data_IF_667139010851
#
_entry.id   IF_667139010851
#
_cell.length_a   1.000
_cell.length_b   1.000
_cell.length_c   1.000
_cell.angle_alpha   90.00
_cell.angle_beta   90.00
_cell.angle_gamma   90.00
#
_symmetry.space_group_name_H-M   'P 1'
#
loop_
_entity.id
_entity.type
_entity.pdbx_description
1 polymer ?
#
# COMPACT_ATOMS: atom_id res chain seq x y z
N UNK A 1 1.56 -4.82 1.21
CA UNK A 1 1.41 -5.37 1.62
C UNK A 1 0.60 -5.17 2.84
N UNK A 2 -0.07 -6.10 3.39
CA UNK A 2 -1.55 -6.01 4.11
C UNK A 2 -1.06 -7.30 4.60
N UNK A 3 -0.46 -8.50 4.70
CA UNK A 3 -0.30 -9.83 4.64
C UNK A 3 0.12 -9.57 6.55
N UNK A 4 0.13 -10.49 7.86
CA UNK A 4 0.81 -10.51 8.97
C UNK A 4 2.17 -10.82 8.77
N UNK A 5 2.52 -11.87 7.97
CA UNK A 5 4.44 -11.74 7.86
C UNK A 5 4.76 -10.36 7.16
N UNK A 6 4.47 -9.91 6.04
CA UNK A 6 4.91 -8.58 5.69
C UNK A 6 4.54 -7.81 6.28
N UNK A 7 3.87 -7.42 7.35
CA UNK A 7 3.57 -6.39 8.57
C UNK A 7 4.71 -6.34 9.82
N UNK A 8 5.01 -7.82 9.90
CA UNK A 8 5.70 -7.97 11.21
C UNK A 8 7.18 -8.16 10.46
N UNK A 9 7.51 -8.53 9.04
CA UNK A 9 8.56 -8.11 8.72
C UNK A 9 9.36 -6.44 8.46
N UNK A 10 8.01 -5.48 8.47
CA UNK A 10 8.79 -4.77 7.71
C UNK A 10 8.07 -3.46 8.54
N UNK A 11 7.72 -4.11 9.62
CA UNK A 11 7.50 -3.15 11.18
C UNK A 11 7.04 -1.71 11.08
N UNK A 12 8.52 -1.03 11.17
CA UNK A 12 9.21 0.00 10.93
C UNK A 12 9.12 0.87 9.48
N UNK A 13 8.62 -0.01 8.63
CA UNK A 13 8.61 0.91 7.15
C UNK A 13 6.37 0.73 7.01
N UNK A 14 5.72 0.31 7.53
CA UNK A 14 4.08 0.40 7.78
C UNK A 14 3.56 1.75 8.16
N UNK A 15 2.56 2.05 7.18
CA UNK A 15 2.21 3.39 7.36
C UNK A 15 0.36 2.96 7.46
N UNK A 16 -0.15 3.48 8.10
CA UNK A 16 -2.09 3.57 8.66
C UNK A 16 -2.72 4.19 7.63
N UNK A 17 -3.42 3.62 6.38
CA UNK A 17 -4.13 3.80 5.87
C UNK A 17 -6.04 3.48 5.58
N UNK A 18 -6.78 4.66 5.40
CA UNK A 18 -8.10 4.41 5.18
C UNK A 18 -9.03 3.61 3.86
N UNK A 19 -9.25 2.53 3.98
CA UNK A 19 -9.73 2.06 2.75
C UNK A 19 -10.83 2.63 2.28
N UNK A 20 -10.92 3.25 1.17
CA UNK A 20 -11.97 4.39 0.36
C UNK A 20 -12.90 3.30 -0.15
N UNK A 21 -12.35 2.00 -1.30
CA UNK A 21 -12.84 1.37 -2.22
C UNK A 21 -12.19 -0.46 -1.45
N UNK A 22 -12.99 -1.44 -1.94
CA UNK A 22 -11.79 -2.13 -2.95
C UNK A 22 -12.85 -3.21 -3.82
N UNK A 23 -12.23 -3.30 -4.54
CA UNK A 23 -12.74 -3.88 -6.06
C UNK A 23 -12.15 -5.28 -5.89
N UNK A 24 -13.30 -6.44 -6.20
CA UNK A 24 -12.84 -7.77 -6.47
C UNK A 24 -12.57 -7.96 -8.15
N UNK A 25 -11.41 -8.27 -8.46
CA UNK A 25 -11.16 -8.70 -9.79
C UNK A 25 -10.74 -9.88 -10.09
N UNK A 26 -11.55 -10.63 -9.28
CA UNK A 26 -11.17 -12.26 -9.51
C UNK A 26 -9.94 -12.81 -8.82
N UNK A 27 -8.76 -12.52 -9.35
CA UNK A 27 -7.44 -13.17 -8.78
C UNK A 27 -6.90 -11.99 -8.26
N UNK A 28 -7.04 -11.16 -8.12
CA UNK A 28 -6.78 -9.80 -7.33
C UNK A 28 -8.01 -8.75 -6.75
N UNK A 29 -7.63 -8.33 -5.84
CA UNK A 29 -8.55 -7.20 -4.83
C UNK A 29 -7.48 -6.06 -5.11
N UNK A 30 -8.00 -4.84 -5.68
CA UNK A 30 -7.72 -3.51 -5.95
C UNK A 30 -8.38 -2.77 -4.42
N UNK A 31 -7.29 -2.07 -3.70
CA UNK A 31 -7.57 -1.14 -2.67
C UNK A 31 -7.37 0.01 -3.06
N UNK A 32 -8.39 0.74 -3.18
CA UNK A 32 -7.86 2.46 -2.88
C UNK A 32 -7.88 2.53 -1.51
N UNK A 33 -6.94 3.83 -1.05
CA UNK A 33 -6.16 4.01 -0.34
C UNK A 33 -6.36 5.41 0.37
N UNK A 34 -6.71 5.98 1.54
CA UNK A 34 -5.88 7.05 1.67
C UNK A 34 -5.05 7.18 2.57
N UNK A 35 -3.60 7.48 2.64
CA UNK A 35 -2.75 7.63 3.59
C UNK A 35 -2.11 8.99 3.63
N UNK A 36 -2.61 9.77 5.01
CA UNK A 36 -1.86 10.85 5.04
C UNK A 36 -2.66 11.63 4.35
N UNK A 37 -4.31 11.66 3.62
CA UNK A 37 -4.72 12.32 2.46
C UNK A 37 -4.08 12.31 1.08
N UNK A 38 -2.84 11.26 0.82
CA UNK A 38 -2.58 11.23 -0.13
C UNK A 38 -3.57 9.45 -0.73
N UNK A 39 -3.45 9.81 -2.04
CA UNK A 39 -4.92 8.80 -2.75
C UNK A 39 -3.61 7.44 -3.14
N UNK A 40 -4.00 6.31 -2.46
CA UNK A 40 -2.67 5.27 -2.64
C UNK A 40 -3.60 4.02 -3.23
N UNK A 41 -3.20 2.76 -4.23
CA UNK A 41 -3.74 1.99 -4.96
C UNK A 41 -2.86 0.89 -4.48
N UNK A 42 -3.31 -0.27 -3.63
CA UNK A 42 -2.34 -1.21 -3.51
C UNK A 42 -3.53 -2.40 -4.22
N UNK A 43 -2.91 -3.44 -4.26
CA UNK A 43 -2.75 -4.29 -5.29
C UNK A 43 -3.00 -5.46 -3.97
N UNK A 44 -3.96 -6.58 -3.89
CA UNK A 44 -3.26 -7.35 -2.59
C UNK A 44 -4.35 -8.97 -3.32
N UNK A 45 -4.07 -10.01 -2.85
CA UNK A 45 -4.30 -11.09 -2.65
C UNK A 45 -6.03 -11.22 -2.61
N UNK A 46 -6.93 -12.04 -3.78
CA UNK A 46 -8.68 -12.02 -3.45
C UNK A 46 -8.67 -12.68 -1.84
N UNK A 47 -8.07 -12.89 -1.20
CA UNK A 47 -8.05 -13.57 0.00
C UNK A 47 -8.16 -12.00 1.03
N UNK A 48 -7.61 -11.49 0.92
CA UNK A 48 -7.83 -10.26 1.75
C UNK A 48 -8.96 -9.85 2.35
N UNK A 49 -9.06 -9.52 3.76
CA UNK A 49 -10.19 -9.50 4.52
C UNK A 49 -11.05 -7.67 4.40
N UNK A 50 -10.08 -7.33 3.86
CA UNK A 50 -9.78 -5.84 4.31
C UNK A 50 -11.73 -4.99 3.53
N UNK A 51 -12.26 -4.50 3.76
CA UNK A 51 -13.47 -3.66 3.31
C UNK A 51 -13.37 -2.20 3.25
N UNK A 52 -14.00 -1.85 2.50
CA UNK A 52 -14.02 -0.12 2.07
C UNK A 52 -14.79 0.40 3.91
N UNK A 53 -14.31 1.36 4.51
CA UNK A 53 -14.17 1.92 5.49
C UNK A 53 -13.74 1.59 6.58
N UNK A 54 -12.71 0.57 6.09
CA UNK A 54 -11.50 -0.24 7.45
C UNK A 54 -10.37 0.88 7.39
N UNK A 55 -9.71 0.81 8.50
CA UNK A 55 -8.45 1.32 8.43
C UNK A 55 -7.44 0.57 8.63
N UNK A 56 -6.62 0.08 7.81
CA UNK A 56 -5.91 -0.98 7.43
C UNK A 56 -3.84 -0.35 8.08
N UNK A 57 -3.31 -1.78 8.36
CA UNK A 57 -1.62 -1.11 8.08
C UNK A 57 -1.09 -1.46 6.88
N UNK A 58 -0.71 -1.03 6.11
CA UNK A 58 0.44 -1.08 4.58
C UNK A 58 1.65 -1.37 4.83
N UNK A 59 2.12 -2.56 4.86
CA UNK A 59 3.96 -2.46 4.75
C UNK A 59 4.14 -1.84 3.56
N UNK A 60 5.62 -1.17 3.38
CA UNK A 60 5.82 -0.87 1.71
C UNK A 60 7.58 -1.50 2.20
N UNK A 61 8.08 -2.23 0.94
CA UNK A 61 9.11 -2.42 1.25
C UNK A 61 10.40 -2.10 0.78
N UNK A 62 11.37 -1.25 1.11
CA UNK A 62 11.85 -0.13 1.39
C UNK A 62 13.29 -0.50 0.00
N UNK A 63 13.10 -1.90 -0.53
CA UNK A 63 14.43 -2.23 -1.24
C UNK A 63 13.20 -2.04 -2.60
N UNK A 64 12.33 -1.33 -3.24
CA UNK A 64 11.51 -1.52 -4.07
C UNK A 64 10.59 -0.31 -3.80
N UNK A 65 10.95 0.92 -3.44
CA UNK A 65 10.37 2.25 -3.55
C UNK A 65 11.32 2.70 -4.66
N UNK A 66 10.75 3.43 -5.05
CA UNK A 66 11.26 4.36 -6.66
C UNK A 66 11.20 6.05 -5.83
N UNK A 67 12.46 6.40 -5.73
CA UNK A 67 11.88 8.19 -5.59
C UNK A 67 11.88 8.76 -6.84
N UNK A 68 12.12 9.76 -6.90
CA UNK A 68 12.32 10.83 -8.31
C UNK A 68 12.10 12.23 -7.71
N UNK A 69 13.17 12.99 -7.86
CA UNK A 69 13.58 14.51 -7.77
C UNK A 69 12.24 15.31 -8.87
N UNK A 70 11.63 16.14 -7.94
CA UNK A 70 10.14 16.67 -9.05
C UNK A 70 10.95 17.86 -9.47
N UNK A 71 11.76 18.19 -9.66
CA UNK A 71 12.21 19.62 -10.54
C UNK A 71 13.39 19.06 -11.42
N UNK A 72 14.07 18.21 -10.88
CA UNK A 72 15.31 17.25 -11.73
C UNK A 72 14.82 15.82 -12.50
N UNK A 73 13.89 15.11 -11.85
CA UNK A 73 13.28 14.21 -12.65
C UNK A 73 14.61 12.95 -12.46
N UNK A 74 15.53 13.40 -11.82
CA UNK A 74 16.54 12.27 -11.28
C UNK A 74 16.31 11.34 -10.27
N UNK A 75 16.40 10.05 -10.43
CA UNK A 75 16.36 8.99 -9.20
C UNK A 75 17.00 9.02 -8.26
N UNK A 76 16.69 9.27 -7.04
CA UNK A 76 16.87 9.44 -5.92
C UNK A 76 17.76 8.08 -5.33
N UNK A 77 16.19 7.29 -5.68
CA UNK A 77 16.60 5.54 -4.77
C UNK A 77 15.61 4.89 -6.16
N UNK A 78 16.84 3.44 -6.74
CA UNK A 78 16.16 2.56 -7.21
C UNK A 78 16.67 1.08 -6.93
#
# INVERSE_FOLDING_TARGET
>A
HDEPEYLQRYKDSTVEADVEVTELMGNETYLYLNALGNPITARVAPTSKTRAGDTIRVAFVNSRIHLFDKETEAAIVN
#
